data_IF_040257816913
#
_entry.id   IF_040257816913
#
_cell.length_a   1.000
_cell.length_b   1.000
_cell.length_c   1.000
_cell.angle_alpha   90.00
_cell.angle_beta   90.00
_cell.angle_gamma   90.00
#
_symmetry.space_group_name_H-M   'P 1'
#
loop_
_entity.id
_entity.type
_entity.pdbx_description
1 polymer ?
#
# COMPACT_ATOMS: atom_id res chain seq x y z
N UNK A 1 18.28 11.32 15.73
CA UNK A 1 18.16 11.27 13.80
C UNK A 1 18.23 9.78 13.88
N UNK A 2 17.26 10.19 12.47
CA UNK A 2 16.56 8.74 11.70
C UNK A 2 17.36 8.08 11.36
N UNK A 3 17.63 7.18 11.01
CA UNK A 3 18.43 5.89 9.99
C UNK A 3 17.98 5.26 9.06
N UNK A 4 16.55 4.57 9.42
CA UNK A 4 16.07 3.71 9.16
C UNK A 4 14.53 4.39 8.62
N UNK A 5 13.59 4.42 7.28
CA UNK A 5 12.92 4.47 6.91
C UNK A 5 12.17 3.26 6.62
N UNK A 6 10.86 2.88 7.07
CA UNK A 6 9.51 2.00 6.70
C UNK A 6 8.68 2.94 5.00
N UNK A 7 8.69 2.81 4.13
CA UNK A 7 8.39 2.78 3.10
C UNK A 7 6.59 2.42 2.70
N UNK A 8 5.86 2.83 2.54
CA UNK A 8 4.34 2.30 2.37
C UNK A 8 4.81 2.07 0.54
N UNK A 9 4.20 1.24 -0.23
CA UNK A 9 4.17 1.01 -1.35
C UNK A 9 3.01 1.78 -2.55
N UNK A 10 1.98 1.41 -1.42
CA UNK A 10 0.75 1.91 -2.54
C UNK A 10 0.67 3.06 -2.34
N UNK A 11 0.21 3.91 -3.50
CA UNK A 11 -0.27 5.64 -2.93
C UNK A 11 0.93 6.42 -2.59
N UNK A 12 2.06 5.61 -2.18
CA UNK A 12 3.26 6.21 -1.57
C UNK A 12 4.16 6.12 -2.56
N UNK A 13 5.23 5.34 -3.02
CA UNK A 13 5.76 5.25 -4.30
C UNK A 13 5.43 4.56 -5.40
N UNK A 14 4.30 3.41 -5.45
CA UNK A 14 3.42 3.35 -6.65
C UNK A 14 2.23 4.09 -6.59
N UNK A 15 1.88 4.75 -7.72
CA UNK A 15 0.56 4.91 -8.02
C UNK A 15 -0.61 3.82 -8.29
N UNK A 16 -1.06 3.10 -6.76
CA UNK A 16 -2.08 2.35 -7.04
C UNK A 16 -2.89 2.39 -8.05
N UNK A 17 -3.69 3.50 -7.71
CA UNK A 17 -5.18 3.85 -8.62
C UNK A 17 -5.14 4.13 -10.34
N UNK A 18 -3.58 4.54 -10.37
CA UNK A 18 -2.89 3.99 -11.85
C UNK A 18 -3.59 2.93 -12.40
N UNK A 19 -2.37 2.31 -11.89
CA UNK A 19 -2.14 0.41 -11.73
C UNK A 19 -3.58 -0.23 -11.54
N UNK A 20 -4.31 -0.25 -10.35
CA UNK A 20 -5.29 -0.60 -10.47
C UNK A 20 -6.36 -0.50 -11.66
N UNK A 21 -6.61 0.88 -11.95
CA UNK A 21 -7.61 0.70 -13.25
C UNK A 21 -7.26 0.16 -14.55
N UNK A 22 -5.67 0.45 -14.52
CA UNK A 22 -5.56 -0.44 -15.85
C UNK A 22 -5.56 -2.23 -15.82
N UNK A 23 -5.44 -2.26 -14.32
CA UNK A 23 -5.76 -4.02 -14.21
C UNK A 23 -6.79 -4.47 -13.99
N UNK A 24 -7.58 -3.68 -13.57
CA UNK A 24 -9.96 -3.90 -13.73
C UNK A 24 -10.11 -3.98 -14.93
N UNK A 25 -9.92 -2.78 -15.53
CA UNK A 25 -9.87 -2.85 -17.18
C UNK A 25 -9.67 -4.08 -18.08
N UNK A 26 -8.35 -4.18 -17.68
CA UNK A 26 -8.22 -5.89 -19.03
C UNK A 26 -8.27 -6.93 -17.80
N UNK A 27 -8.71 -7.05 -16.67
CA UNK A 27 -9.91 -7.93 -16.02
C UNK A 27 -10.92 -8.19 -16.69
N UNK A 28 -11.59 -6.81 -16.55
CA UNK A 28 -12.87 -7.36 -17.72
C UNK A 28 -13.06 -7.25 -18.87
N UNK A 29 -11.96 -7.01 -19.64
CA UNK A 29 -11.86 -7.15 -21.01
C UNK A 29 -11.98 -9.17 -21.37
N UNK A 30 -11.29 -9.80 -20.04
CA UNK A 30 -10.76 -11.05 -20.60
C UNK A 30 -12.49 -11.70 -19.83
N UNK A 31 -12.65 -11.29 -18.91
CA UNK A 31 -13.80 -11.91 -18.69
C UNK A 31 -15.55 -11.34 -19.30
N UNK A 32 -15.22 -10.75 -20.33
CA UNK A 32 -16.39 -10.24 -20.95
C UNK A 32 -17.05 -8.95 -20.66
N UNK A 33 -16.77 -8.72 -19.68
CA UNK A 33 -17.32 -6.94 -19.50
C UNK A 33 -17.03 -5.78 -20.25
N UNK A 34 -17.50 -5.16 -20.04
CA UNK A 34 -16.99 -3.46 -21.16
C UNK A 34 -16.54 -3.15 -19.67
N UNK A 35 -15.29 -2.74 -20.38
CA UNK A 35 -14.42 -1.59 -19.10
C UNK A 35 -15.00 -0.22 -19.38
N UNK A 36 -16.27 0.37 -18.71
CA UNK A 36 -16.67 1.23 -19.36
C UNK A 36 -15.80 2.21 -17.61
N UNK A 37 -15.96 2.93 -17.83
CA UNK A 37 -15.18 4.32 -16.52
C UNK A 37 -15.87 4.00 -15.40
N UNK A 38 -16.92 3.73 -15.36
CA UNK A 38 -18.40 3.61 -14.55
C UNK A 38 -17.54 2.39 -14.06
N UNK A 39 -17.93 1.09 -14.45
CA UNK A 39 -17.22 -0.01 -13.83
C UNK A 39 -15.87 -0.07 -13.20
N UNK A 40 -15.25 0.57 -14.06
CA UNK A 40 -13.87 0.80 -12.92
C UNK A 40 -13.72 1.75 -11.97
N UNK A 41 -14.56 2.57 -11.65
CA UNK A 41 -14.63 3.54 -11.14
C UNK A 41 -15.53 2.81 -9.50
N UNK A 42 -16.65 2.45 -10.34
CA UNK A 42 -16.85 1.63 -9.04
C UNK A 42 -16.78 0.07 -8.07
N UNK A 43 -15.67 -0.62 -9.37
CA UNK A 43 -14.80 -1.67 -8.18
C UNK A 43 -13.79 -1.00 -7.53
N UNK A 44 -13.02 0.05 -8.14
CA UNK A 44 -12.31 0.85 -7.09
C UNK A 44 -12.80 1.57 -5.55
N UNK A 45 -14.01 2.07 -5.67
CA UNK A 45 -14.69 2.31 -4.53
C UNK A 45 -15.46 0.65 -3.76
N UNK A 46 -15.62 -0.43 -4.74
CA UNK A 46 -16.20 -1.61 -3.56
C UNK A 46 -14.78 -2.23 -3.16
N UNK A 47 -13.49 -1.82 -4.12
CA UNK A 47 -12.38 -2.51 -3.12
C UNK A 47 -11.71 -1.60 -1.78
N UNK A 48 -11.46 -0.58 -1.72
CA UNK A 48 -11.30 0.85 -0.71
C UNK A 48 -12.15 0.51 0.06
N UNK A 49 -13.89 -0.24 0.29
CA UNK A 49 -14.69 -0.38 1.46
C UNK A 49 -14.08 -1.41 2.08
N UNK A 50 -13.67 -2.59 1.18
CA UNK A 50 -12.85 -4.00 1.50
C UNK A 50 -12.05 -4.14 2.39
N UNK A 51 -10.90 -3.21 1.79
CA UNK A 51 -9.66 -3.12 2.37
C UNK A 51 -9.11 -2.18 3.48
N UNK A 52 -10.56 -1.69 3.66
CA UNK A 52 -11.12 -0.55 5.16
C UNK A 52 -11.32 -1.29 6.07
N UNK A 53 -12.45 -2.15 5.90
CA UNK A 53 -12.76 -3.41 6.20
C UNK A 53 -12.26 -4.45 6.92
N UNK A 54 -11.01 -4.73 6.19
CA UNK A 54 -9.56 -5.16 6.89
C UNK A 54 -8.96 -5.40 7.52
N UNK A 55 -8.71 -3.47 7.79
CA UNK A 55 -8.16 -3.25 8.32
C UNK A 55 -8.77 -2.62 9.99
N UNK A 56 -10.03 -2.87 10.09
CA UNK A 56 -11.10 -2.69 11.43
C UNK A 56 -11.25 -4.66 11.79
N UNK A 57 -10.55 -5.13 11.00
CA UNK A 57 -10.71 -6.54 11.57
C UNK A 57 -12.90 -6.90 11.35
N UNK A 58 -13.13 -6.35 10.55
CA UNK A 58 -14.40 -6.87 10.10
C UNK A 58 -14.59 -8.20 9.24
N UNK A 59 -13.63 -7.97 8.51
CA UNK A 59 -13.73 -9.22 7.14
C UNK A 59 -11.97 -9.92 7.63
N UNK A 60 -12.14 -11.17 7.00
CA UNK A 60 -10.71 -11.83 6.75
C UNK A 60 -10.12 -11.35 5.13
N UNK A 61 -8.87 -11.35 4.85
CA UNK A 61 -8.27 -11.05 3.82
C UNK A 61 -8.99 -11.94 2.17
N UNK A 62 -9.24 -13.36 2.22
CA UNK A 62 -10.00 -13.74 1.82
C UNK A 62 -11.35 -13.31 1.21
N UNK A 63 -12.37 -13.12 2.49
CA UNK A 63 -13.64 -11.87 1.77
C UNK A 63 -13.01 -10.65 0.97
N UNK A 64 -11.94 -10.12 1.51
CA UNK A 64 -11.50 -8.70 0.31
C UNK A 64 -11.13 -8.99 -1.01
N UNK A 65 -10.70 -10.47 -1.28
CA UNK A 65 -10.42 -10.57 -2.64
C UNK A 65 -11.56 -10.98 -3.56
N UNK A 66 -12.31 -11.69 -2.56
CA UNK A 66 -13.48 -12.48 -3.24
C UNK A 66 -14.16 -11.51 -3.68
N UNK A 67 -15.04 -11.14 -2.29
CA UNK A 67 -16.16 -10.53 -1.84
C UNK A 67 -16.50 -9.41 -2.74
N UNK A 68 -15.31 -8.99 -2.84
CA UNK A 68 -14.88 -6.76 -3.77
C UNK A 68 -15.81 -7.46 -5.18
N UNK A 69 -15.20 -8.66 -5.72
CA UNK A 69 -15.89 -9.03 -7.08
C UNK A 69 -17.19 -9.27 -6.82
N UNK A 70 -17.54 -10.25 -6.21
CA UNK A 70 -18.94 -10.82 -5.84
C UNK A 70 -19.79 -9.86 -5.85
N UNK A 71 -19.68 -8.66 -4.88
CA UNK A 71 -20.16 -7.80 -4.59
C UNK A 71 -20.86 -6.98 -5.72
N UNK A 72 -19.23 -6.48 -6.75
CA UNK A 72 -19.67 -5.63 -7.98
C UNK A 72 -20.31 -7.20 -8.94
N UNK A 73 -20.01 -7.80 -9.14
CA UNK A 73 -21.17 -8.64 -10.28
C UNK A 73 -22.50 -8.88 -9.53
N UNK A 74 -23.34 -8.90 -8.40
CA UNK A 74 -24.08 -8.67 -8.11
C UNK A 74 -25.11 -7.48 -8.86
N UNK A 75 -24.20 -6.42 -8.28
CA UNK A 75 -24.55 -4.62 -8.93
C UNK A 75 -24.92 -5.10 -10.28
N UNK A 76 -23.87 -5.50 -11.11
CA UNK A 76 -24.39 -5.75 -12.35
C UNK A 76 -24.77 -6.74 -12.80
N UNK A 77 -25.59 -7.36 -12.16
CA UNK A 77 -26.71 -8.71 -12.69
C UNK A 77 -25.43 -9.45 -13.74
N UNK A 78 -24.16 -9.65 -12.93
CA UNK A 78 -22.88 -10.59 -13.92
C UNK A 78 -22.97 -12.00 -13.08
N UNK A 79 -23.63 -12.73 -14.02
CA UNK A 79 -23.15 -14.09 -12.94
C UNK A 79 -21.54 -14.59 -13.68
N UNK A 80 -20.78 -14.39 -12.82
CA UNK A 80 -19.12 -14.98 -12.69
C UNK A 80 -18.58 -14.84 -11.50
N UNK A 81 -17.37 -16.18 -11.49
CA UNK A 81 -17.01 -16.44 -10.10
C UNK A 81 -16.19 -15.07 -9.60
N UNK A 82 -16.51 -14.79 -8.83
CA UNK A 82 -14.95 -13.77 -7.76
C UNK A 82 -13.75 -14.29 -8.01
N UNK A 83 -13.57 -15.61 -7.06
CA UNK A 83 -12.46 -15.92 -6.89
C UNK A 83 -11.58 -16.19 -8.40
N UNK A 84 -12.59 -16.40 -9.38
CA UNK A 84 -11.43 -16.74 -10.96
C UNK A 84 -11.15 -15.31 -11.33
N UNK A 85 -12.16 -13.90 -10.89
CA UNK A 85 -11.90 -13.12 -11.26
C UNK A 85 -11.07 -12.35 -10.50
N UNK A 86 -10.70 -12.56 -9.39
CA UNK A 86 -9.71 -12.14 -8.48
C UNK A 86 -8.02 -12.92 -8.79
N UNK A 87 -8.59 -13.89 -9.70
CA UNK A 87 -7.27 -14.77 -9.85
C UNK A 87 -6.77 -13.87 -11.39
N UNK A 88 -7.46 -13.79 -12.50
CA UNK A 88 -7.10 -12.58 -13.39
C UNK A 88 -6.50 -11.42 -12.77
N UNK A 89 -7.28 -10.73 -11.85
CA UNK A 89 -6.86 -9.25 -11.88
C UNK A 89 -5.62 -8.82 -11.08
N UNK A 90 -5.42 -10.62 -9.83
CA UNK A 90 -3.79 -10.45 -9.63
C UNK A 90 -2.87 -10.41 -10.77
N UNK A 91 -2.82 -11.24 -11.63
CA UNK A 91 -2.30 -11.61 -12.68
C UNK A 91 -1.96 -9.51 -13.58
N UNK A 92 -3.04 -9.02 -14.10
CA UNK A 92 -2.78 -8.27 -14.51
C UNK A 92 -2.40 -7.00 -13.41
N UNK A 93 -2.78 -7.14 -12.09
CA UNK A 93 -2.31 -5.47 -11.46
C UNK A 93 -0.50 -6.10 -10.97
N UNK A 94 -0.02 -7.13 -11.01
CA UNK A 94 1.24 -8.06 -10.83
C UNK A 94 2.16 -7.25 -11.74
N UNK A 95 0.97 -6.98 -13.18
CA UNK A 95 1.92 -6.43 -14.48
C UNK A 95 2.21 -4.92 -14.54
N UNK A 96 1.94 -4.28 -13.26
CA UNK A 96 1.31 -2.57 -13.13
C UNK A 96 2.38 -2.44 -12.31
N UNK A 97 3.39 -0.91 -12.45
CA UNK A 97 4.32 -0.95 -12.02
C UNK A 97 4.46 1.00 -11.89
N UNK A 98 3.53 1.52 -12.14
CA UNK A 98 3.15 3.33 -12.37
C UNK A 98 3.77 3.73 -10.99
N UNK A 99 4.79 4.70 -10.94
CA UNK A 99 5.36 6.08 -10.02
C UNK A 99 4.57 6.83 -9.73
N UNK A 100 4.43 6.99 -8.65
CA UNK A 100 3.60 8.60 -7.84
C UNK A 100 4.97 9.09 -8.61
N UNK A 101 4.94 10.73 -8.49
CA UNK A 101 5.75 11.45 -9.58
C UNK A 101 6.97 12.06 -8.24
N UNK A 102 8.35 12.07 -8.84
CA UNK A 102 9.67 11.90 -8.36
C UNK A 102 9.43 10.86 -6.87
N UNK A 103 8.57 9.64 -7.02
CA UNK A 103 9.03 8.76 -5.82
C UNK A 103 10.44 8.12 -5.91
N UNK A 104 10.74 7.54 -7.35
CA UNK A 104 11.78 6.90 -7.86
C UNK A 104 13.26 7.75 -7.29
N UNK A 105 13.27 8.95 -7.77
CA UNK A 105 14.45 9.69 -7.72
C UNK A 105 14.46 10.21 -5.83
N UNK A 106 13.44 10.00 -5.03
CA UNK A 106 13.50 10.02 -4.10
C UNK A 106 14.08 9.25 -3.13
N UNK A 107 13.65 8.07 -3.80
CA UNK A 107 14.35 6.48 -3.64
C UNK A 107 15.73 6.44 -3.68
N UNK A 108 15.58 6.55 -4.73
CA UNK A 108 17.33 6.89 -4.97
C UNK A 108 18.39 7.63 -4.29
N UNK A 109 17.68 8.68 -3.54
CA UNK A 109 18.76 9.79 -3.10
C UNK A 109 18.51 9.54 -1.02
N UNK A 110 17.38 9.10 -0.85
CA UNK A 110 17.22 8.64 0.39
C UNK A 110 18.10 7.09 0.91
N UNK A 111 18.26 6.21 0.05
CA UNK A 111 19.22 4.94 -0.10
C UNK A 111 20.47 5.28 -0.05
N UNK A 112 21.04 6.52 -0.19
CA UNK A 112 22.70 6.30 -0.53
C UNK A 112 22.92 7.07 0.92
N UNK A 113 21.49 7.12 1.85
CA UNK A 113 21.52 8.00 3.45
C UNK A 113 21.11 7.14 4.67
N UNK A 114 20.20 6.11 4.39
CA UNK A 114 19.30 5.47 5.72
C UNK A 114 18.84 4.20 4.77
N UNK A 115 18.94 3.68 6.19
CA UNK A 115 18.19 2.26 5.64
C UNK A 115 16.57 2.42 5.21
N UNK A 116 16.15 1.78 3.97
CA UNK A 116 15.38 1.46 3.23
C UNK A 116 14.40 0.41 3.53
N UNK A 117 12.99 0.24 3.75
CA UNK A 117 12.14 -1.03 4.24
C UNK A 117 10.97 -0.43 3.68
N UNK A 118 10.36 -1.91 2.57
CA UNK A 118 9.06 -1.59 2.21
C UNK A 118 8.15 -2.25 2.97
N UNK A 119 7.13 -1.37 3.54
CA UNK A 119 6.00 -2.24 4.61
C UNK A 119 4.44 -1.85 3.94
N UNK A 120 4.34 -3.18 3.37
CA UNK A 120 2.55 -3.20 2.39
C UNK A 120 1.75 -3.78 3.06
N UNK A 121 0.25 -3.86 2.99
CA UNK A 121 -0.89 -4.35 3.10
C UNK A 121 -1.30 -5.28 1.93
N UNK A 122 -0.43 -5.31 0.86
CA UNK A 122 -0.76 -5.52 -0.17
C UNK A 122 -1.08 -7.24 -0.27
N UNK A 123 -1.18 -7.95 -1.07
CA UNK A 123 -1.13 -9.54 -1.51
C UNK A 123 0.14 -9.67 -1.64
N UNK A 124 0.95 -10.63 -1.55
CA UNK A 124 2.17 -11.21 -1.92
C UNK A 124 3.03 -11.36 -2.95
N UNK A 125 2.49 -12.10 -3.62
CA UNK A 125 2.63 -12.41 -5.28
C UNK A 125 1.93 -11.04 -5.89
N UNK A 126 1.39 -10.00 -5.92
CA UNK A 126 1.39 -9.18 -6.85
C UNK A 126 1.97 -7.96 -6.22
N UNK A 127 2.72 -7.96 -4.95
CA UNK A 127 3.44 -6.85 -4.42
C UNK A 127 4.79 -7.60 -4.82
N UNK A 128 5.29 -8.76 -4.74
CA UNK A 128 6.81 -8.89 -5.45
C UNK A 128 6.51 -8.89 -6.80
N UNK A 129 5.93 -9.25 -7.48
CA UNK A 129 5.84 -8.99 -9.09
C UNK A 129 6.03 -7.13 -9.20
N UNK A 130 5.21 -6.54 -8.76
CA UNK A 130 4.89 -5.25 -8.94
C UNK A 130 6.60 -4.52 -8.60
N UNK A 131 6.94 -4.87 -7.52
CA UNK A 131 8.34 -4.14 -6.77
C UNK A 131 9.37 -5.22 -8.42
N UNK A 132 9.41 -6.16 -8.49
CA UNK A 132 10.80 -6.65 -9.09
C UNK A 132 10.68 -5.58 -10.81
N UNK A 133 8.97 -5.84 -11.50
CA UNK A 133 8.60 -5.03 -12.66
C UNK A 133 9.60 -3.17 -12.60
N UNK A 134 9.32 -2.94 -11.10
CA UNK A 134 9.54 -1.73 -10.68
C UNK A 134 11.12 -1.06 -10.30
N UNK A 135 11.51 -2.66 -10.23
CA UNK A 135 13.55 -2.52 -10.27
C UNK A 135 13.39 -1.92 -8.65
N UNK A 136 12.98 -1.95 -7.77
CA UNK A 136 12.99 -1.61 -6.49
C UNK A 136 13.89 -2.30 -5.75
N UNK A 137 13.54 -3.47 -5.83
CA UNK A 137 14.76 -4.17 -4.79
C UNK A 137 15.60 -3.88 -4.37
N UNK A 138 16.55 -3.51 -5.52
CA UNK A 138 18.13 -2.78 -5.02
C UNK A 138 18.21 -1.63 -3.68
N UNK A 139 17.47 -1.08 -4.05
CA UNK A 139 17.33 0.41 -2.92
C UNK A 139 16.67 -0.15 -1.63
N UNK A 140 16.02 -1.28 -0.91
CA UNK A 140 15.55 -1.90 -0.02
C UNK A 140 15.95 -3.04 0.57
N UNK A 141 16.67 -2.46 1.77
CA UNK A 141 17.15 -3.65 2.83
C UNK A 141 16.13 -5.09 3.15
N UNK A 142 15.03 -4.44 2.93
CA UNK A 142 14.43 -5.56 3.21
C UNK A 142 12.53 -5.08 2.69
N UNK A 143 11.80 -6.42 2.47
CA UNK A 143 10.64 -5.84 2.33
C UNK A 143 9.42 -6.84 2.77
N UNK A 144 8.47 -6.04 3.95
CA UNK A 144 8.10 -6.21 4.26
C UNK A 144 6.63 -6.87 4.11
N UNK A 145 5.86 -7.82 3.38
CA UNK A 145 4.47 -7.95 3.50
C UNK A 145 3.61 -8.67 3.92
N UNK A 146 2.28 -7.72 4.67
CA UNK A 146 1.28 -7.99 5.57
C UNK A 146 0.39 -9.82 5.70
N UNK A 147 0.53 -9.99 3.95
CA UNK A 147 -0.09 -11.63 3.85
C UNK A 147 1.57 -12.47 4.43
N UNK A 148 2.58 -12.29 4.23
CA UNK A 148 3.74 -13.24 4.41
C UNK A 148 4.05 -12.89 6.05
N UNK A 149 3.90 -12.20 6.70
CA UNK A 149 3.34 -12.00 8.35
C UNK A 149 2.44 -12.45 8.81
N UNK A 150 0.75 -12.39 8.50
CA UNK A 150 0.45 -12.78 8.71
C UNK A 150 -0.48 -11.70 9.73
N UNK A 151 0.18 -10.31 9.41
CA UNK A 151 -1.07 -9.62 10.05
C UNK A 151 -0.48 -8.36 9.32
N UNK A 152 -1.72 -6.96 9.29
CA UNK A 152 -1.53 -6.02 8.68
C UNK A 152 -1.21 -4.70 9.20
N UNK A 153 -0.75 -3.70 8.87
CA UNK A 153 -0.98 -2.43 9.23
C UNK A 153 -2.19 -2.23 9.92
N UNK A 154 -2.89 -1.18 10.50
CA UNK A 154 -1.80 -0.84 11.98
C UNK A 154 -1.75 -1.46 13.23
N UNK A 155 -1.65 -3.10 13.06
CA UNK A 155 -1.46 -3.69 14.21
C UNK A 155 -0.35 -3.31 14.47
N UNK A 156 0.32 -3.39 15.76
CA UNK A 156 1.39 -3.03 16.76
C UNK A 156 2.40 -3.80 15.87
N UNK A 157 1.53 -5.45 15.80
CA UNK A 157 2.74 -7.10 15.93
C UNK A 157 3.06 -6.53 14.05
N UNK A 158 2.35 -6.07 13.64
CA UNK A 158 2.91 -6.06 12.41
C UNK A 158 4.38 -4.87 12.24
N UNK A 159 4.38 -4.37 12.77
CA UNK A 159 5.88 -3.25 12.91
C UNK A 159 6.81 -4.01 14.14
N UNK A 160 6.50 -4.83 14.91
CA UNK A 160 6.99 -5.96 16.29
C UNK A 160 7.74 -7.07 15.13
N UNK A 161 7.25 -7.80 14.04
CA UNK A 161 7.68 -8.43 13.51
C UNK A 161 9.11 -8.27 12.49
N UNK A 162 8.57 -6.95 11.83
CA UNK A 162 9.67 -6.58 10.93
C UNK A 162 10.90 -5.84 11.71
N UNK A 163 10.71 -5.50 12.81
CA UNK A 163 11.65 -4.85 13.73
C UNK A 163 12.20 -6.67 14.29
N UNK A 164 11.92 -7.46 14.65
CA UNK A 164 12.48 -8.49 15.32
C UNK A 164 13.75 -9.02 13.78
N UNK A 165 13.17 -9.06 12.55
CA UNK A 165 13.95 -9.34 11.00
C UNK A 165 14.86 -8.28 10.83
N UNK A 166 14.95 -7.22 11.38
CA UNK A 166 16.11 -5.96 11.38
C UNK A 166 17.33 -5.85 12.35
N UNK A 167 18.07 -6.43 12.37
CA UNK A 167 19.34 -6.60 13.37
C UNK A 167 19.60 -5.05 14.09
N UNK A 168 19.45 -4.31 15.29
CA UNK A 168 19.95 -3.13 15.95
C UNK A 168 18.70 -2.04 15.57
N UNK A 169 17.67 -2.56 14.97
CA UNK A 169 16.63 -1.33 15.07
C UNK A 169 16.63 -0.64 15.82
N UNK A 170 16.27 0.60 16.02
CA UNK A 170 15.66 1.57 17.27
C UNK A 170 14.70 2.63 16.81
N UNK A 171 13.50 2.12 17.95
CA UNK A 171 12.23 2.67 17.30
C UNK A 171 12.72 4.47 17.21
N UNK A 172 13.33 4.83 18.02
CA UNK A 172 13.70 6.42 18.16
C UNK A 172 14.38 6.65 17.11
N UNK A 173 15.16 5.70 15.97
CA UNK A 173 15.74 6.57 15.06
C UNK A 173 15.37 5.58 13.84
N UNK A 174 14.04 5.58 13.63
CA UNK A 174 13.01 4.85 12.73
C UNK A 174 11.91 5.79 12.33
N UNK A 175 11.46 5.81 11.22
CA UNK A 175 10.41 6.59 10.72
C UNK A 175 9.30 5.87 9.99
N UNK A 176 8.15 5.91 9.28
CA UNK A 176 7.10 5.38 8.70
C UNK A 176 6.99 6.64 7.98
N UNK A 177 6.76 6.19 6.28
CA UNK A 177 6.12 7.24 5.40
C UNK A 177 4.89 6.31 4.42
N UNK A 178 4.07 7.30 4.88
CA UNK A 178 2.94 6.62 4.23
C UNK A 178 1.89 7.52 3.73
N UNK A 179 0.53 7.05 2.66
CA UNK A 179 -0.68 7.91 2.53
C UNK A 179 -1.87 7.65 3.45
N UNK A 180 -1.54 6.61 3.62
CA UNK A 180 -3.07 6.10 4.72
C UNK A 180 -3.15 6.64 6.28
N UNK A 181 -4.08 7.30 6.63
CA UNK A 181 -4.29 7.52 8.20
C UNK A 181 -4.45 6.00 8.68
N UNK A 182 -5.86 5.34 8.08
CA UNK A 182 -5.54 3.93 9.04
C UNK A 182 -4.78 3.00 8.99
N UNK A 183 -4.22 3.02 8.06
CA UNK A 183 -3.05 1.79 7.77
C UNK A 183 -1.43 2.31 8.65
N UNK A 184 -1.18 3.71 7.84
CA UNK A 184 0.55 3.57 7.97
C UNK A 184 0.78 4.60 9.13
N UNK A 185 -0.49 5.60 8.76
CA UNK A 185 0.14 6.45 10.66
C UNK A 185 -0.59 5.87 11.86
N UNK A 186 -1.89 5.74 11.67
CA UNK A 186 -2.03 4.83 12.72
C UNK A 186 -1.21 3.75 12.91
N UNK A 187 -0.54 3.02 12.32
CA UNK A 187 0.34 1.65 12.33
C UNK A 187 1.62 2.67 12.89
N UNK A 188 2.35 3.25 12.18
CA UNK A 188 3.02 3.98 13.23
C UNK A 188 3.33 4.77 14.40
N UNK A 189 1.73 5.22 15.02
CA UNK A 189 1.35 5.64 16.38
C UNK A 189 1.35 4.27 17.25
N UNK A 190 0.47 3.02 16.96
CA UNK A 190 0.70 2.08 17.61
C UNK A 190 1.77 1.25 17.74
N UNK A 191 2.92 1.56 16.90
CA UNK A 191 4.05 1.36 17.07
C UNK A 191 5.04 1.83 17.44
N UNK A 192 5.03 2.81 18.15
CA UNK A 192 5.46 4.08 18.85
C UNK A 192 6.78 4.49 18.06
N UNK A 193 6.79 4.37 16.82
CA UNK A 193 7.71 5.01 16.08
C UNK A 193 7.44 6.83 15.53
N UNK A 194 7.91 7.76 14.84
CA UNK A 194 7.66 8.85 13.75
C UNK A 194 6.76 8.18 12.68
N UNK A 195 5.50 8.77 12.09
CA UNK A 195 5.22 8.79 11.34
C UNK A 195 5.38 10.20 10.23
N UNK A 196 5.34 10.08 9.16
CA UNK A 196 5.13 11.43 8.15
C UNK A 196 4.16 10.84 6.79
N UNK A 197 3.06 11.59 7.06
CA UNK A 197 1.54 11.97 6.51
C UNK A 197 2.28 12.21 4.88
N UNK A 198 2.59 11.46 3.87
CA UNK A 198 2.14 11.77 2.72
C UNK A 198 0.79 12.03 2.04
N UNK A 199 0.50 13.26 2.20
CA UNK A 199 -0.75 14.08 2.41
C UNK A 199 -0.87 14.57 0.63
N UNK A 200 -0.67 14.53 -0.64
CA UNK A 200 -1.17 15.16 -1.83
C UNK A 200 -1.72 16.34 -1.85
N UNK A 201 -3.17 15.42 -1.40
CA UNK A 201 -4.77 16.03 -1.46
C UNK A 201 -4.99 16.84 -0.50
N UNK A 202 -4.55 16.96 0.72
CA UNK A 202 -4.56 17.73 1.77
C UNK A 202 -6.20 17.46 2.18
N UNK A 203 -6.12 16.03 2.59
CA UNK A 203 -7.24 15.74 2.99
C UNK A 203 -7.12 16.07 4.56
N UNK A 204 -7.97 15.83 5.35
CA UNK A 204 -8.12 16.44 6.79
C UNK A 204 -7.77 15.16 7.89
N UNK A 205 -7.18 15.24 8.82
CA UNK A 205 -6.71 14.07 9.90
C UNK A 205 -8.06 13.67 10.70
N UNK A 206 -9.06 13.45 10.06
CA UNK A 206 -10.45 12.90 10.93
C UNK A 206 -10.29 11.82 11.41
N UNK A 207 -9.20 11.46 12.22
CA UNK A 207 -9.11 10.14 13.08
C UNK A 207 -8.36 10.78 14.31
N UNK A 208 -7.65 12.03 13.89
CA UNK A 208 -7.23 12.24 15.33
C UNK A 208 -5.54 11.68 15.79
N UNK A 209 -5.18 11.20 14.99
CA UNK A 209 -4.00 10.30 14.53
C UNK A 209 -2.97 11.48 14.92
N UNK A 210 -1.67 10.80 15.67
CA UNK A 210 -0.57 11.62 16.23
C UNK A 210 0.12 11.59 14.70
N UNK A 211 0.33 12.86 13.95
CA UNK A 211 1.15 13.07 12.88
C UNK A 211 2.22 13.75 13.86
N UNK A 212 3.60 13.24 13.08
CA UNK A 212 4.94 14.03 13.42
C UNK A 212 4.96 14.81 12.62
N UNK A 213 4.94 14.60 11.20
CA UNK A 213 4.76 15.50 9.72
C UNK A 213 4.12 15.13 8.56
N UNK A 214 3.82 16.09 8.11
CA UNK A 214 2.61 16.08 6.74
C UNK A 214 3.59 16.61 5.61
N UNK A 215 3.76 16.19 4.68
CA UNK A 215 4.61 16.44 3.53
C UNK A 215 3.21 16.21 2.15
N UNK A 216 3.49 17.34 1.58
CA UNK A 216 2.90 16.97 0.18
C UNK A 216 3.68 16.48 -1.49
N UNK A 217 4.64 16.58 -1.19
CA UNK A 217 5.93 15.85 -2.01
C UNK A 217 7.35 14.92 -1.11
N UNK A 218 6.99 13.95 -2.28
CA UNK A 218 7.99 13.09 -1.56
C UNK A 218 9.85 13.07 -1.29
N UNK A 219 10.20 14.29 -1.95
CA UNK A 219 11.34 15.29 -1.78
C UNK A 219 11.73 16.01 -0.90
N UNK A 220 10.30 16.35 -0.12
CA UNK A 220 10.30 16.97 1.36
C UNK A 220 10.78 16.09 2.80
N UNK A 221 11.04 14.46 2.42
CA UNK A 221 11.08 13.41 3.25
C UNK A 221 12.95 13.80 3.94
N UNK A 222 13.39 13.98 2.94
CA UNK A 222 15.23 14.40 3.09
C UNK A 222 15.36 15.42 4.13
N UNK A 223 14.65 16.62 4.15
CA UNK A 223 14.44 17.64 4.44
C UNK A 223 14.58 17.60 6.23
N UNK A 224 12.98 16.41 6.67
CA UNK A 224 12.34 16.33 7.54
C UNK A 224 12.89 15.16 8.21
N UNK A 225 14.18 14.57 7.29
CA UNK A 225 14.97 13.19 8.62
C UNK A 225 16.00 13.82 8.89
N UNK A 226 16.76 15.06 8.25
CA UNK A 226 17.50 15.14 8.89
C UNK A 226 17.58 16.31 9.97
N UNK A 227 16.41 16.67 10.69
CA UNK A 227 16.62 17.85 11.64
C UNK A 227 16.40 16.78 12.81
#
# INVERSE_FOLDING_TARGET
MIKNILMDLDETILDFTKCENVAIAETFKKIGIEPTSENVKRYSVINDIHWKKLERKEITRQEVLIGRFDMLFNELGISYSGEKANEIYKKCLGNQSFFIDGALETVKELYKKYNLYIVSNGTAVVQDSRIDKAKLEPYFKKIFISEKLGVNKPDARFFELCFKEIPGIKKEETVIVGDSLTSDMLGGENAGIKNIWYNPKGQENNLGVDIWREIRSLDEIENIVTE
#
